data_IF_133061230148
#
_entry.id   IF_133061230148
#
_cell.length_a   1.000
_cell.length_b   1.000
_cell.length_c   1.000
_cell.angle_alpha   90.00
_cell.angle_beta   90.00
_cell.angle_gamma   90.00
#
_symmetry.space_group_name_H-M   'P 1'
#
loop_
_entity.id
_entity.type
_entity.pdbx_description
1 polymer ?
#
# COMPACT_ATOMS: atom_id res chain seq x y z
N UNK A 1 18.65 15.53 10.13
CA UNK A 1 17.36 14.18 10.30
C UNK A 1 17.55 13.65 9.11
N UNK A 2 17.95 12.02 9.17
CA UNK A 2 17.99 11.03 8.36
C UNK A 2 16.59 11.22 7.52
N UNK A 3 17.43 9.94 6.39
CA UNK A 3 15.86 10.10 5.40
C UNK A 3 15.56 8.38 5.85
N UNK A 4 14.37 8.16 6.15
CA UNK A 4 13.81 6.62 6.69
C UNK A 4 14.07 5.59 5.00
N UNK A 5 15.13 4.45 5.14
CA UNK A 5 15.15 3.94 3.88
C UNK A 5 14.14 2.74 4.36
N UNK A 6 13.36 2.37 3.32
CA UNK A 6 12.66 1.11 3.59
C UNK A 6 13.58 -0.02 3.48
N UNK A 7 13.15 -1.03 4.06
CA UNK A 7 13.98 -2.13 3.53
C UNK A 7 12.91 -3.60 3.58
N UNK A 8 13.71 -4.28 2.76
CA UNK A 8 12.63 -5.37 2.46
C UNK A 8 12.16 -6.38 3.80
N UNK A 9 12.75 -6.22 4.73
CA UNK A 9 12.23 -6.85 5.99
C UNK A 9 11.81 -5.68 7.24
N UNK A 10 11.54 -4.57 7.04
CA UNK A 10 10.33 -3.73 7.73
C UNK A 10 9.33 -4.45 6.99
N UNK A 11 8.14 -3.90 8.40
CA UNK A 11 6.79 -4.66 9.03
C UNK A 11 6.32 -3.70 8.13
N UNK A 12 4.78 -3.67 8.20
CA UNK A 12 3.68 -3.10 7.65
C UNK A 12 2.71 -3.96 8.04
N UNK A 13 1.37 -3.21 8.60
CA UNK A 13 -0.21 -3.60 8.80
C UNK A 13 -0.95 -2.14 7.25
N UNK A 14 -1.70 -2.91 6.95
CA UNK A 14 -2.89 -1.72 6.06
C UNK A 14 -4.16 -1.97 7.07
N UNK A 15 -4.49 -0.15 7.11
CA UNK A 15 -5.63 0.03 7.61
C UNK A 15 -6.73 0.29 6.81
N UNK A 16 -8.18 0.35 6.92
CA UNK A 16 -8.83 0.56 5.74
C UNK A 16 -9.86 2.04 6.54
N UNK A 17 -9.91 3.34 6.30
CA UNK A 17 -10.51 4.39 6.45
C UNK A 17 -11.59 4.74 6.23
N UNK A 18 -11.71 4.32 5.04
CA UNK A 18 -12.83 3.90 4.49
C UNK A 18 -13.81 2.80 4.05
N UNK A 19 -15.05 2.63 3.89
CA UNK A 19 -15.26 1.48 2.91
C UNK A 19 -14.93 1.41 1.52
N UNK A 20 -14.43 0.08 0.92
CA UNK A 20 -14.33 -0.35 -0.63
C UNK A 20 -15.33 -1.20 -1.01
N UNK A 21 -15.66 -0.52 -2.03
CA UNK A 21 -16.69 -1.20 -2.81
C UNK A 21 -16.08 -1.85 -4.37
N UNK A 22 -17.38 -2.60 -4.87
CA UNK A 22 -16.83 -3.02 -6.11
C UNK A 22 -17.05 -1.92 -6.91
N UNK A 23 -17.59 0.00 -6.85
CA UNK A 23 -17.87 0.75 -7.46
C UNK A 23 -16.42 1.07 -7.24
N UNK A 24 -15.44 1.41 -6.49
CA UNK A 24 -14.03 2.21 -6.03
C UNK A 24 -13.08 1.30 -6.91
N UNK A 25 -13.21 -0.22 -6.94
CA UNK A 25 -12.52 -0.76 -8.10
C UNK A 25 -12.53 -0.39 -9.36
N UNK A 26 -14.07 -0.48 -10.01
CA UNK A 26 -13.95 0.04 -11.70
C UNK A 26 -13.88 1.99 -11.62
N UNK A 27 -13.49 2.77 -10.56
CA UNK A 27 -13.10 4.05 -10.45
C UNK A 27 -11.50 3.81 -10.02
N UNK A 28 -10.45 3.13 -9.48
CA UNK A 28 -9.48 2.81 -9.63
C UNK A 28 -9.05 2.43 -11.08
N UNK A 29 -9.50 1.62 -11.75
CA UNK A 29 -9.15 1.18 -12.71
C UNK A 29 -9.23 2.55 -14.03
N UNK A 30 -10.77 3.07 -14.17
CA UNK A 30 -11.04 3.82 -14.87
C UNK A 30 -10.95 5.25 -15.02
N UNK A 31 -10.65 6.11 -14.01
CA UNK A 31 -10.36 6.84 -13.49
C UNK A 31 -8.81 7.49 -13.15
N UNK A 32 -7.94 6.50 -12.05
CA UNK A 32 -6.69 6.34 -11.73
C UNK A 32 -5.40 5.81 -12.08
N UNK A 33 -5.66 4.59 -12.59
CA UNK A 33 -4.92 4.07 -13.53
C UNK A 33 -4.17 4.57 -14.90
N UNK A 34 -5.11 5.45 -15.46
CA UNK A 34 -4.26 6.38 -16.30
C UNK A 34 -3.45 7.62 -16.05
N UNK A 35 -3.59 8.00 -14.74
CA UNK A 35 -2.85 8.68 -13.72
C UNK A 35 -1.45 7.87 -13.28
N UNK A 36 -1.37 6.81 -12.60
CA UNK A 36 -0.98 6.69 -12.04
C UNK A 36 0.06 5.69 -12.39
N UNK A 37 -0.47 4.83 -13.55
CA UNK A 37 0.00 3.44 -13.92
C UNK A 37 -0.43 2.21 -13.17
N UNK A 38 0.19 1.04 -13.97
CA UNK A 38 -0.33 -0.48 -13.16
C UNK A 38 0.27 -0.48 -12.27
N UNK A 39 1.69 -0.31 -11.92
CA UNK A 39 2.41 -1.38 -10.59
C UNK A 39 1.50 0.02 -9.59
N UNK A 40 1.52 1.27 -9.47
CA UNK A 40 0.57 1.70 -8.41
C UNK A 40 -0.75 1.32 -8.12
N UNK A 41 -1.87 0.73 -9.43
CA UNK A 41 -3.05 -0.37 -9.12
C UNK A 41 -2.85 -1.56 -8.51
N UNK A 42 -1.53 -1.92 -8.87
CA UNK A 42 -1.65 -3.68 -7.79
C UNK A 42 -0.93 -3.24 -6.60
N UNK A 43 -0.33 -2.65 -6.06
CA UNK A 43 -0.28 -2.10 -5.02
C UNK A 43 -1.37 -2.31 -4.27
N UNK A 44 -2.21 -1.09 -4.72
CA UNK A 44 -3.61 -0.77 -3.83
C UNK A 44 -4.57 -2.01 -3.67
N UNK A 45 -4.54 -2.84 -4.32
CA UNK A 45 -5.13 -3.91 -4.94
C UNK A 45 -4.99 -4.91 -3.90
N UNK A 46 -3.36 -4.95 -3.58
CA UNK A 46 -2.57 -6.15 -3.10
C UNK A 46 -2.72 -5.97 -1.47
N UNK A 47 -2.86 -4.62 -0.89
CA UNK A 47 -2.67 -3.86 0.02
C UNK A 47 -4.00 -4.20 0.48
N UNK A 48 -5.36 -3.75 -0.19
CA UNK A 48 -6.79 -3.88 -0.13
C UNK A 48 -6.69 -5.57 0.43
N UNK A 49 -6.34 -6.59 -0.31
CA UNK A 49 -6.39 -7.88 -0.38
C UNK A 49 -5.96 -7.94 1.25
N UNK A 50 -4.64 -7.92 1.30
CA UNK A 50 -4.62 -8.03 3.01
C UNK A 50 -5.21 -8.18 4.15
N UNK A 51 -6.70 -7.05 3.71
CA UNK A 51 -7.45 -7.07 4.81
C UNK A 51 -8.97 -7.65 4.52
N UNK A 52 -8.51 -8.87 4.11
CA UNK A 52 -9.01 -10.21 3.56
C UNK A 52 -10.26 -10.88 4.55
N UNK A 53 -9.68 -10.93 5.81
CA UNK A 53 -10.05 -11.37 7.21
C UNK A 53 -10.90 -10.20 7.91
N UNK A 54 -10.55 -9.41 8.24
CA UNK A 54 -11.06 -7.90 8.53
C UNK A 54 -10.65 -7.05 7.82
N UNK A 55 -11.71 -6.27 7.46
CA UNK A 55 -11.80 -5.20 6.57
C UNK A 55 -11.54 -3.59 7.59
N UNK A 56 -11.02 -3.61 8.37
CA UNK A 56 -10.28 -2.81 8.82
C UNK A 56 -8.88 -2.61 9.06
N UNK A 57 -8.27 -3.39 9.70
CA UNK A 57 -7.09 -4.14 9.86
C UNK A 57 -6.31 -5.18 9.31
N UNK A 58 -5.32 -5.30 9.22
CA UNK A 58 -4.57 -6.58 8.29
C UNK A 58 -4.02 -7.23 9.21
N UNK A 59 -3.29 -8.40 8.84
CA UNK A 59 -2.16 -8.92 9.88
C UNK A 59 -0.63 -7.83 9.90
N UNK A 60 0.30 -8.52 10.67
CA UNK A 60 1.19 -7.69 10.25
C UNK A 60 2.08 -8.49 9.02
N UNK A 61 2.76 -7.74 7.83
CA UNK A 61 3.66 -8.39 7.02
C UNK A 61 4.47 -7.75 6.80
N UNK A 62 5.68 -8.80 6.22
CA UNK A 62 6.98 -7.74 5.38
C UNK A 62 6.71 -7.43 4.28
N UNK A 63 7.87 -6.31 3.78
CA UNK A 63 8.01 -6.09 2.50
C UNK A 63 8.42 -6.96 1.19
N UNK A 64 8.90 -7.90 1.88
CA UNK A 64 8.98 -9.51 1.08
C UNK A 64 7.78 -9.76 0.38
N UNK A 65 6.46 -9.63 1.82
CA UNK A 65 5.55 -10.06 1.20
C UNK A 65 5.24 -9.62 -0.22
N UNK A 66 5.03 -8.47 -0.32
CA UNK A 66 4.37 -7.50 -1.15
C UNK A 66 5.65 -7.77 -2.37
N UNK A 67 6.71 -7.65 -2.28
CA UNK A 67 8.00 -8.23 -3.26
C UNK A 67 7.69 -9.20 -3.87
N UNK A 68 7.05 -10.53 -3.45
CA UNK A 68 6.79 -12.05 -3.70
C UNK A 68 5.64 -11.96 -4.77
N UNK A 69 4.34 -11.25 -4.00
CA UNK A 69 3.18 -11.29 -4.67
C UNK A 69 2.71 -10.34 -5.56
N UNK A 70 3.80 -9.38 -5.69
CA UNK A 70 3.68 -8.00 -7.40
C UNK A 70 4.97 -8.67 -8.25
N UNK A 71 5.85 -9.47 -7.58
CA UNK A 71 6.87 -10.37 -8.50
C UNK A 71 7.55 -8.77 -9.08
N UNK A 72 7.79 -7.91 -7.96
CA UNK A 72 8.44 -6.29 -8.36
C UNK A 72 9.78 -6.38 -7.10
N UNK A 73 10.66 -5.70 -7.55
CA UNK A 73 11.72 -4.75 -6.76
C UNK A 73 11.39 -4.00 -5.48
N UNK A 74 12.02 -3.50 -4.50
CA UNK A 74 11.46 -2.57 -3.61
C UNK A 74 11.58 -0.87 -4.14
N UNK A 75 12.23 -0.86 -4.90
CA UNK A 75 12.34 0.22 -5.59
C UNK A 75 10.85 0.58 -6.08
N UNK A 76 10.65 -0.71 -7.62
CA UNK A 76 9.26 -0.19 -7.60
C UNK A 76 8.08 -0.02 -6.59
N UNK A 77 7.85 -0.59 -5.72
CA UNK A 77 7.01 -0.70 -4.78
C UNK A 77 7.34 0.47 -4.05
N UNK A 78 8.36 1.27 -3.44
CA UNK A 78 8.23 2.31 -3.61
C UNK A 78 8.02 3.77 -4.18
N UNK A 79 7.91 3.50 -5.54
CA UNK A 79 7.59 4.40 -6.31
C UNK A 79 5.94 4.36 -6.24
N UNK A 80 5.51 3.29 -6.67
CA UNK A 80 4.12 2.92 -6.73
C UNK A 80 3.71 3.16 -5.35
N UNK A 81 3.92 3.40 -4.23
CA UNK A 81 3.40 3.98 -2.90
C UNK A 81 3.35 5.50 -3.14
N UNK A 82 4.56 6.08 -3.21
CA UNK A 82 4.31 7.67 -3.72
C UNK A 82 3.41 7.99 -4.65
N UNK A 83 3.23 7.29 -6.07
CA UNK A 83 1.87 7.54 -6.28
C UNK A 83 0.36 7.83 -6.00
N UNK A 84 0.64 6.67 -5.08
CA UNK A 84 -0.86 6.55 -3.97
C UNK A 84 -1.09 7.28 -2.77
N UNK A 85 0.19 7.76 -2.81
CA UNK A 85 0.04 8.98 -1.40
C UNK A 85 -0.01 10.22 -2.23
N UNK A 86 0.77 10.55 -3.17
CA UNK A 86 0.12 11.74 -3.94
C UNK A 86 -1.42 11.93 -4.08
N UNK A 87 -1.93 10.92 -4.53
CA UNK A 87 -3.07 11.32 -5.07
C UNK A 87 -4.25 10.84 -4.20
N UNK A 88 -3.69 10.38 -2.75
CA UNK A 88 -5.03 10.58 -1.70
C UNK A 88 -5.01 9.29 -1.49
N UNK A 89 -4.50 8.48 -2.29
CA UNK A 89 -5.38 7.01 -2.01
C UNK A 89 -4.41 5.97 -0.69
N UNK A 90 -3.57 6.85 -0.44
CA UNK A 90 -3.03 6.16 0.68
C UNK A 90 -1.60 7.51 1.57
N UNK A 91 -1.83 6.72 3.09
CA UNK A 91 -1.36 7.52 3.98
C UNK A 91 -0.32 6.87 4.74
N UNK A 92 0.95 6.57 4.53
CA UNK A 92 1.97 5.82 5.06
C UNK A 92 2.31 6.72 6.78
N UNK A 93 1.76 6.01 7.63
CA UNK A 93 2.98 6.14 8.29
C UNK A 93 3.99 5.52 9.15
N UNK A 94 5.27 5.57 9.88
CA UNK A 94 5.95 4.48 10.13
C UNK A 94 6.16 4.93 11.69
N UNK A 95 6.73 3.70 12.46
CA UNK A 95 7.17 3.27 14.16
C UNK A 95 8.29 3.27 13.61
N UNK A 96 9.16 3.76 14.25
CA UNK A 96 10.87 3.41 14.54
C UNK A 96 10.95 2.27 15.53
N UNK A 97 11.77 1.55 15.57
CA UNK A 97 12.26 0.50 16.33
C UNK A 97 13.25 -0.33 16.33
N UNK A 98 14.01 -0.81 16.59
CA UNK A 98 14.78 -2.01 15.47
C UNK A 98 13.97 -2.74 14.71
N UNK A 99 13.44 -2.76 13.94
CA UNK A 99 13.09 -2.91 12.75
C UNK A 99 11.33 -1.55 12.12
N UNK A 100 11.78 -1.27 11.27
CA UNK A 100 10.76 -0.24 11.02
C UNK A 100 9.12 -1.04 10.91
N UNK A 101 8.12 -0.59 11.03
CA UNK A 101 6.69 -0.80 10.84
C UNK A 101 6.01 0.30 10.57
N UNK A 102 5.63 -0.04 9.28
CA UNK A 102 5.08 0.85 8.66
C UNK A 102 3.51 0.93 8.76
N UNK A 103 2.67 2.10 8.79
CA UNK A 103 1.18 1.51 8.61
C UNK A 103 0.31 2.29 7.63
N UNK A 104 -0.02 1.36 6.91
CA UNK A 104 -0.59 1.82 5.57
C UNK A 104 -1.98 1.94 5.22
N UNK A 105 -2.80 3.46 5.75
CA UNK A 105 -3.97 3.49 5.73
C UNK A 105 -4.46 3.78 4.06
N UNK A 106 -5.10 3.29 3.51
CA UNK A 106 -6.36 2.95 2.41
C UNK A 106 -7.74 3.77 2.18
N UNK A 107 -7.72 4.81 1.44
CA UNK A 107 -8.36 5.40 1.21
C UNK A 107 -9.63 4.95 0.23
N UNK A 108 -10.88 5.16 -0.06
CA UNK A 108 -11.26 4.87 -1.25
C UNK A 108 -11.21 5.98 -2.77
N UNK A 109 -10.99 5.69 -3.60
CA UNK A 109 -10.75 6.08 -4.85
C UNK A 109 -12.17 7.22 -5.00
#
# INVERSE_FOLDING_TARGET
>A
MGIISLLPADLYTVVNKTILTLEDRDNLITLYEPIMGPLAVSLYLTLWRDLKYNNFKSEEYNHHHLMSIMKTDLKSIKEARSALESLGLLKTYVKSGDIYSYVYELYSP
#
